data_IF_667934955661
#
_entry.id   IF_667934955661
#
_cell.length_a   1.000
_cell.length_b   1.000
_cell.length_c   1.000
_cell.angle_alpha   90.00
_cell.angle_beta   90.00
_cell.angle_gamma   90.00
#
_symmetry.space_group_name_H-M   'P 1'
#
loop_
_entity.id
_entity.type
_entity.pdbx_description
1 polymer ?
#
# COMPACT_ATOMS: atom_id res chain seq x y z
N UNK A 1 8.65 25.58 19.13
CA UNK A 1 7.42 23.67 19.82
C UNK A 1 7.80 22.95 18.13
N UNK A 2 7.95 21.61 18.95
CA UNK A 2 7.39 20.70 17.32
C UNK A 2 6.28 20.57 17.35
N UNK A 3 5.43 20.73 16.17
CA UNK A 3 3.90 20.26 15.77
C UNK A 3 4.37 19.03 14.87
N UNK A 4 4.65 17.94 15.53
CA UNK A 4 4.57 16.57 14.92
C UNK A 4 3.87 15.84 15.38
N UNK A 5 2.95 14.97 15.10
CA UNK A 5 1.71 13.92 14.96
C UNK A 5 2.34 12.88 14.33
N UNK A 6 1.60 11.80 15.23
CA UNK A 6 1.35 10.34 14.79
C UNK A 6 0.10 9.61 14.08
N UNK A 7 -0.41 9.89 12.98
CA UNK A 7 -1.42 8.98 12.69
C UNK A 7 -1.60 7.70 12.91
N UNK A 8 -1.92 6.55 13.50
CA UNK A 8 -2.27 5.46 13.38
C UNK A 8 -2.62 4.96 12.30
N UNK A 9 -1.97 3.50 11.76
CA UNK A 9 -3.18 3.05 10.29
C UNK A 9 -3.08 1.78 10.94
N UNK A 10 -3.68 0.90 10.38
CA UNK A 10 -4.04 -0.23 10.00
C UNK A 10 -2.95 -1.40 9.27
N UNK A 11 -2.01 -0.63 8.38
CA UNK A 11 -1.34 -1.27 7.19
C UNK A 11 0.13 -1.78 8.15
N UNK A 12 0.47 -3.02 8.16
CA UNK A 12 1.21 -3.49 7.77
C UNK A 12 2.48 -4.24 7.16
N UNK A 13 1.90 -4.45 5.87
CA UNK A 13 2.95 -4.72 5.07
C UNK A 13 3.54 -3.51 4.14
N UNK A 14 4.60 -3.09 4.76
CA UNK A 14 5.60 -2.45 3.89
C UNK A 14 5.75 -2.20 2.52
N UNK A 15 5.71 -3.29 1.90
CA UNK A 15 5.41 -3.47 0.30
C UNK A 15 4.73 -3.04 -0.46
N UNK A 16 3.20 -3.29 -0.05
CA UNK A 16 2.09 -2.83 -0.11
C UNK A 16 2.32 -1.26 -0.10
N UNK A 17 2.60 -0.55 0.89
CA UNK A 17 2.50 1.14 1.50
C UNK A 17 3.32 1.52 0.28
N UNK A 18 4.98 1.07 0.28
CA UNK A 18 5.67 1.65 -0.49
C UNK A 18 5.14 1.37 -2.30
N UNK A 19 4.70 0.66 -2.64
CA UNK A 19 4.06 0.86 -3.59
C UNK A 19 3.04 1.53 -4.30
N UNK A 20 1.73 1.72 -3.36
CA UNK A 20 0.57 2.61 -3.23
C UNK A 20 1.32 3.45 -3.62
N UNK A 21 1.79 4.45 -2.26
CA UNK A 21 2.86 5.38 -2.68
C UNK A 21 3.13 5.92 -4.32
N UNK A 22 4.01 4.78 -4.77
CA UNK A 22 4.79 4.77 -5.82
C UNK A 22 3.44 5.68 -7.16
N UNK A 23 2.93 4.61 -6.82
CA UNK A 23 1.15 4.72 -7.72
C UNK A 23 0.36 6.16 -7.25
N UNK A 24 1.03 6.80 -6.53
CA UNK A 24 0.17 7.65 -6.12
C UNK A 24 1.49 9.18 -6.59
N UNK A 25 1.88 8.88 -7.32
CA UNK A 25 3.63 9.60 -7.68
C UNK A 25 4.65 10.39 -6.83
N UNK A 26 4.06 9.28 -5.17
CA UNK A 26 4.96 9.94 -4.66
C UNK A 26 6.49 9.30 -4.43
N UNK A 27 7.86 9.69 -4.37
CA UNK A 27 9.07 9.31 -4.24
C UNK A 27 9.02 8.91 -3.51
N UNK A 28 9.85 7.74 -2.82
CA UNK A 28 9.99 7.24 -0.91
C UNK A 28 11.28 6.90 -1.12
N UNK A 29 11.67 7.51 0.03
CA UNK A 29 13.21 6.75 0.39
C UNK A 29 12.93 5.29 1.68
N UNK A 30 13.81 4.36 1.47
CA UNK A 30 13.28 3.36 2.30
C UNK A 30 14.97 3.28 2.89
N UNK A 31 14.73 2.97 4.45
CA UNK A 31 15.84 3.01 5.31
C UNK A 31 15.45 3.98 6.28
N UNK A 32 16.62 4.62 6.87
CA UNK A 32 16.60 5.21 8.48
C UNK A 32 16.44 6.35 7.84
N UNK A 33 16.07 7.33 8.14
CA UNK A 33 15.82 8.73 7.55
C UNK A 33 15.44 9.44 8.70
N UNK A 34 15.47 11.11 8.86
CA UNK A 34 14.91 12.05 9.34
C UNK A 34 13.77 12.98 8.70
N UNK A 35 12.79 12.93 9.55
CA UNK A 35 11.87 13.51 8.66
C UNK A 35 11.72 14.97 9.12
N UNK A 36 11.68 16.06 8.74
CA UNK A 36 11.68 17.48 9.08
C UNK A 36 10.73 17.90 9.15
N UNK A 37 11.12 19.08 9.96
CA UNK A 37 9.41 19.63 10.62
C UNK A 37 10.22 21.25 11.00
N UNK A 38 9.03 21.77 11.81
CA UNK A 38 9.28 22.81 12.06
C UNK A 38 10.48 23.47 12.69
N UNK A 39 11.60 24.20 12.57
CA UNK A 39 12.82 24.89 13.14
C UNK A 39 13.56 23.79 13.05
N UNK A 40 13.90 23.37 12.40
CA UNK A 40 14.76 21.79 12.14
C UNK A 40 14.50 20.72 13.28
N UNK A 41 13.30 20.91 13.66
CA UNK A 41 13.24 19.16 14.29
C UNK A 41 12.80 17.97 13.26
N UNK A 42 13.31 16.98 14.09
CA UNK A 42 13.22 15.69 13.06
C UNK A 42 12.40 14.80 13.66
N UNK A 43 11.73 13.54 13.10
CA UNK A 43 11.61 12.56 13.93
C UNK A 43 11.98 11.20 12.92
N UNK A 44 12.82 10.06 13.32
CA UNK A 44 12.95 9.33 12.96
C UNK A 44 11.85 8.21 12.11
N UNK A 45 12.07 7.88 10.78
CA UNK A 45 11.23 7.25 10.11
C UNK A 45 11.55 6.17 9.11
N UNK A 46 10.96 4.92 8.99
CA UNK A 46 11.72 3.81 7.81
C UNK A 46 11.50 4.42 6.30
N UNK A 47 10.23 5.24 6.01
CA UNK A 47 9.98 5.89 4.95
C UNK A 47 9.78 7.06 4.63
N UNK A 48 10.68 7.53 3.81
CA UNK A 48 10.31 9.35 4.26
C UNK A 48 9.73 9.59 2.44
N UNK A 49 9.36 10.57 2.64
CA UNK A 49 8.46 11.33 1.33
C UNK A 49 9.12 13.12 1.90
N UNK A 50 10.43 13.34 1.05
CA UNK A 50 11.21 14.79 0.94
C UNK A 50 10.18 15.80 -0.01
N UNK A 51 9.80 16.83 1.17
CA UNK A 51 9.23 18.43 0.49
C UNK A 51 7.80 17.99 -0.07
N UNK A 52 7.26 17.32 1.15
CA UNK A 52 5.59 17.22 0.93
C UNK A 52 5.13 18.58 1.35
N UNK A 53 5.69 19.69 1.43
CA UNK A 53 5.52 21.14 1.92
C UNK A 53 6.83 21.77 2.15
N UNK A 54 6.71 23.30 1.97
CA UNK A 54 8.12 23.78 2.08
C UNK A 54 9.37 23.53 3.22
N UNK A 55 9.87 22.15 2.91
CA UNK A 55 10.77 22.00 3.21
C UNK A 55 10.62 21.22 4.75
N UNK A 56 9.21 20.84 4.49
CA UNK A 56 8.89 19.49 6.02
C UNK A 56 8.36 17.98 5.52
N UNK A 57 9.07 17.12 5.89
CA UNK A 57 8.44 16.08 5.33
C UNK A 57 7.67 15.19 5.43
N UNK A 58 7.22 13.94 4.77
CA UNK A 58 6.37 13.03 5.24
C UNK A 58 6.96 11.76 5.61
N UNK A 59 6.36 10.93 6.42
CA UNK A 59 7.21 9.93 7.10
C UNK A 59 6.51 8.37 7.43
N UNK A 60 6.37 7.73 7.59
CA UNK A 60 6.14 6.54 7.88
C UNK A 60 7.16 5.39 8.59
N UNK A 61 6.85 5.13 10.08
CA UNK A 61 7.37 4.07 10.62
C UNK A 61 6.57 3.00 11.38
N UNK A 62 7.00 1.69 11.33
CA UNK A 62 6.64 0.74 11.75
C UNK A 62 6.27 0.80 13.78
N UNK A 63 5.28 0.74 13.98
CA UNK A 63 5.03 0.72 15.33
C UNK A 63 4.40 -0.17 15.81
N UNK A 64 4.68 -1.51 16.84
CA UNK A 64 4.14 -2.38 17.40
C UNK A 64 3.25 -3.44 15.81
N UNK A 65 3.57 -3.64 14.76
CA UNK A 65 3.22 -4.07 13.68
C UNK A 65 2.42 -3.20 12.28
N UNK A 66 1.87 -1.82 12.95
CA UNK A 66 1.44 -1.43 11.99
C UNK A 66 2.05 -0.09 12.16
N UNK A 67 2.05 0.61 10.41
CA UNK A 67 3.09 1.80 10.26
C UNK A 67 2.22 3.24 10.58
N UNK A 68 2.96 4.22 11.28
CA UNK A 68 2.28 5.22 11.50
C UNK A 68 2.64 6.37 10.45
N UNK A 69 1.80 7.04 10.40
CA UNK A 69 2.06 8.53 9.64
C UNK A 69 2.64 9.33 10.34
N UNK A 70 4.20 10.18 10.02
CA UNK A 70 4.75 11.08 10.86
C UNK A 70 4.76 11.89 10.31
N UNK A 71 4.20 13.54 10.71
CA UNK A 71 4.56 14.61 10.17
C UNK A 71 4.15 15.60 10.73
N UNK A 72 4.77 17.33 10.80
CA UNK A 72 4.74 17.94 11.29
C UNK A 72 3.84 18.78 10.23
N UNK A 73 2.71 19.20 10.86
CA UNK A 73 1.54 19.28 9.53
C UNK A 73 1.12 20.81 9.69
N UNK A 74 2.11 21.45 10.77
CA UNK A 74 2.19 22.86 10.38
C UNK A 74 2.44 23.36 9.18
N UNK A 75 3.29 23.08 8.50
CA UNK A 75 3.82 23.26 7.47
C UNK A 75 3.46 22.32 6.31
N UNK A 76 2.58 21.39 6.36
CA UNK A 76 1.95 20.65 5.32
C UNK A 76 0.28 21.37 5.17
N UNK A 77 0.45 21.46 3.74
CA UNK A 77 -0.82 22.37 3.11
C UNK A 77 -1.17 21.32 2.14
N UNK A 78 -2.23 21.70 2.04
CA UNK A 78 -3.63 20.61 0.94
C UNK A 78 -3.06 19.49 1.08
N UNK A 79 -2.79 18.96 2.54
CA UNK A 79 -2.75 17.26 2.28
C UNK A 79 -3.72 16.94 3.39
N UNK A 80 -4.79 16.22 3.62
CA UNK A 80 -5.43 15.64 4.79
C UNK A 80 -5.32 14.56 5.39
N UNK A 81 -4.39 14.29 6.64
CA UNK A 81 -3.94 13.08 6.68
C UNK A 81 -4.66 12.04 6.78
N UNK A 82 -6.12 12.14 7.09
CA UNK A 82 -7.21 10.75 7.62
C UNK A 82 -7.30 10.77 5.85
N UNK A 83 -7.57 11.52 4.68
CA UNK A 83 -8.22 11.36 3.59
C UNK A 83 -6.70 10.31 3.26
N UNK A 84 -5.85 11.10 3.13
CA UNK A 84 -4.34 10.34 2.64
C UNK A 84 -4.49 8.62 3.20
N UNK A 85 -4.45 8.53 4.31
CA UNK A 85 -4.69 6.84 5.18
C UNK A 85 -5.50 6.25 4.58
N UNK A 86 -6.98 6.72 4.37
CA UNK A 86 -7.87 5.92 3.88
C UNK A 86 -7.64 5.69 2.51
N UNK A 87 -7.20 6.80 1.33
CA UNK A 87 -6.70 6.84 0.10
C UNK A 87 -5.69 5.41 0.24
N UNK A 88 -4.54 5.30 0.96
CA UNK A 88 -3.31 4.10 0.61
C UNK A 88 -4.31 3.14 1.25
N UNK A 89 -4.82 2.89 2.59
CA UNK A 89 -5.47 1.79 3.07
C UNK A 89 -6.50 0.95 1.93
N UNK A 90 -7.54 1.95 1.28
CA UNK A 90 -8.12 1.18 0.20
C UNK A 90 -7.53 0.75 -1.35
N UNK A 91 -6.52 1.27 -1.43
CA UNK A 91 -5.59 0.84 -2.62
C UNK A 91 -4.77 -0.39 -2.13
N UNK A 92 -4.57 -0.52 -1.04
CA UNK A 92 -3.87 -1.70 -0.60
C UNK A 92 -4.54 -2.57 -0.09
N UNK A 93 -5.93 -2.62 0.15
CA UNK A 93 -7.09 -3.47 0.21
C UNK A 93 -6.99 -4.12 -1.22
N UNK A 94 -7.24 -3.23 -2.09
CA UNK A 94 -7.44 -3.86 -3.71
C UNK A 94 -6.36 -4.54 -4.03
N UNK A 95 -5.06 -4.55 -3.63
CA UNK A 95 -3.57 -5.35 -4.13
C UNK A 95 -4.00 -6.80 -3.22
N UNK A 96 -4.15 -6.79 -2.09
CA UNK A 96 -4.70 -7.88 -1.10
C UNK A 96 -5.73 -8.52 -1.47
N UNK A 97 -6.62 -8.25 -2.17
CA UNK A 97 -8.21 -8.86 -3.13
C UNK A 97 -7.56 -9.30 -3.79
N UNK A 98 -6.82 -8.78 -4.84
CA UNK A 98 -6.43 -9.33 -6.29
C UNK A 98 -5.18 -10.65 -6.02
N UNK A 99 -4.47 -10.74 -4.84
CA UNK A 99 -3.41 -11.22 -4.74
C UNK A 99 -4.28 -12.91 -4.19
N UNK A 100 -5.61 -12.80 -3.40
CA UNK A 100 -6.39 -13.69 -2.97
C UNK A 100 -7.02 -14.10 -3.86
N UNK A 101 -7.84 -13.57 -4.99
CA UNK A 101 -8.30 -13.84 -5.90
C UNK A 101 -7.35 -14.88 -6.98
N UNK A 102 -6.08 -14.43 -7.52
CA UNK A 102 -5.36 -14.83 -7.94
C UNK A 102 -4.65 -16.13 -7.02
N UNK A 103 -4.40 -16.57 -5.87
CA UNK A 103 -4.33 -17.49 -5.11
C UNK A 103 -6.09 -18.09 -5.70
N UNK A 104 -6.46 -18.12 -5.17
CA UNK A 104 -7.81 -19.11 -5.12
C UNK A 104 -8.16 -19.56 -6.65
N UNK A 105 -7.84 -18.88 -7.35
CA UNK A 105 -8.06 -18.93 -8.71
C UNK A 105 -6.64 -20.42 -9.64
N UNK A 106 -5.78 -20.10 -8.59
CA UNK A 106 -4.76 -20.93 -9.54
C UNK A 106 -5.12 -22.35 -8.45
N UNK A 107 -5.56 -22.33 -7.09
CA UNK A 107 -5.64 -23.55 -6.16
C UNK A 107 -7.29 -24.62 -7.45
N UNK A 108 -8.06 -23.72 -7.60
CA UNK A 108 -8.90 -24.35 -8.51
C UNK A 108 -8.57 -24.71 -9.87
N UNK A 109 -7.65 -24.04 -10.49
CA UNK A 109 -7.13 -24.51 -11.88
C UNK A 109 -6.83 -26.13 -11.68
N UNK A 110 -5.44 -25.90 -10.43
CA UNK A 110 -4.44 -27.38 -10.02
C UNK A 110 -5.48 -28.45 -10.23
N UNK A 111 -6.74 -28.36 -9.35
CA UNK A 111 -7.93 -29.42 -9.02
C UNK A 111 -8.87 -30.12 -10.13
N UNK A 112 -9.23 -28.86 -11.28
CA UNK A 112 -9.83 -28.73 -12.39
C UNK A 112 -8.57 -29.70 -13.63
N UNK A 113 -7.51 -29.26 -13.86
CA UNK A 113 -6.65 -30.08 -14.07
C UNK A 113 -6.31 -31.41 -13.48
N UNK A 114 -6.02 -31.72 -12.37
CA UNK A 114 -6.12 -32.53 -12.12
C UNK A 114 -7.39 -34.23 -12.16
N UNK A 115 -8.31 -33.43 -12.38
CA UNK A 115 -9.90 -33.84 -12.48
C UNK A 115 -9.89 -34.22 -14.17
N UNK A 116 -8.89 -34.16 -15.26
CA UNK A 116 -8.84 -33.91 -16.50
C UNK A 116 -9.77 -33.26 -17.27
N UNK A 117 -9.76 -31.94 -16.78
CA UNK A 117 -10.27 -30.58 -17.47
C UNK A 117 -8.96 -30.21 -17.90
N UNK A 118 -9.64 -29.56 -19.23
CA UNK A 118 -8.51 -28.14 -19.73
C UNK A 118 -9.14 -27.09 -19.82
N UNK A 119 -8.14 -25.90 -19.31
CA UNK A 119 -8.65 -24.76 -19.93
C UNK A 119 -8.86 -23.87 -21.16
N UNK A 120 -9.85 -23.85 -21.92
CA UNK A 120 -9.69 -23.65 -23.27
C UNK A 120 -9.85 -22.06 -23.47
N UNK A 121 -10.08 -21.16 -22.25
CA UNK A 121 -10.16 -19.80 -22.39
C UNK A 121 -10.32 -19.26 -21.23
N UNK A 122 -10.12 -18.10 -20.87
CA UNK A 122 -10.18 -17.42 -19.37
C UNK A 122 -10.00 -15.95 -20.01
N UNK A 123 -11.23 -15.48 -19.15
CA UNK A 123 -11.95 -13.82 -19.43
C UNK A 123 -11.34 -13.39 -17.79
N UNK A 124 -11.15 -12.05 -17.72
CA UNK A 124 -10.54 -11.22 -16.60
C UNK A 124 -11.39 -9.97 -16.68
N UNK A 125 -12.35 -9.65 -15.72
CA UNK A 125 -13.54 -8.83 -16.07
C UNK A 125 -14.19 -8.52 -14.88
N UNK A 126 -13.56 -7.01 -13.89
CA UNK A 126 -14.66 -6.60 -13.23
C UNK A 126 -14.10 -6.97 -11.92
N UNK A 127 -12.91 -7.89 -11.56
CA UNK A 127 -12.50 -8.82 -10.67
C UNK A 127 -13.10 -10.18 -10.35
N UNK A 128 -13.85 -10.44 -11.96
CA UNK A 128 -14.35 -12.06 -11.83
C UNK A 128 -12.98 -12.74 -13.02
N UNK A 129 -12.88 -13.72 -12.68
CA UNK A 129 -12.23 -14.89 -13.82
C UNK A 129 -13.02 -16.05 -14.17
N UNK A 130 -13.90 -15.81 -15.60
CA UNK A 130 -14.35 -16.68 -16.08
C UNK A 130 -13.54 -17.55 -17.13
N UNK A 131 -13.65 -18.64 -16.50
CA UNK A 131 -13.09 -19.77 -17.25
C UNK A 131 -13.86 -20.93 -17.95
N UNK A 132 -13.46 -21.16 -19.30
CA UNK A 132 -14.05 -21.92 -20.33
C UNK A 132 -13.54 -23.14 -19.96
N UNK A 133 -14.09 -24.48 -20.04
CA UNK A 133 -13.18 -26.04 -19.96
C UNK A 133 -14.17 -27.05 -20.62
N UNK A 134 -12.52 -28.01 -21.35
CA UNK A 134 -13.39 -28.92 -21.78
C UNK A 134 -12.62 -30.39 -20.90
N UNK A 135 -13.15 -31.44 -21.23
CA UNK A 135 -12.99 -32.92 -20.68
C UNK A 135 -11.79 -33.16 -21.38
N UNK A 136 -10.75 -33.78 -20.87
CA UNK A 136 -10.00 -34.82 -21.77
C UNK A 136 -10.08 -36.03 -21.85
N UNK A 137 -10.82 -36.25 -22.59
CA UNK A 137 -10.90 -37.96 -22.68
C UNK A 137 -10.08 -38.97 -22.98
#
# INVERSE_FOLDING_TARGET
MSHFSTVRTEIKNRDHLVSVLKQMNYSVKIGNYQCRGYQGNTQSVELLIENAGSGYDLGFRNSNGNYELVADWYGIKGVNSDQLINNIQSEITKIENKIKQEYAYNTVKEKLLDQGFEIDDELREDGEIRIKLSRIV
#
